data_IF_490182214595
#
_entry.id   IF_490182214595
#
_cell.length_a   1.000
_cell.length_b   1.000
_cell.length_c   1.000
_cell.angle_alpha   90.00
_cell.angle_beta   90.00
_cell.angle_gamma   90.00
#
_symmetry.space_group_name_H-M   'P 1'
#
loop_
_entity.id
_entity.type
_entity.pdbx_description
1 polymer ?
#
# COMPACT_ATOMS: atom_id res chain seq x y z
N UNK A 1 -16.77 -7.31 6.44
CA UNK A 1 -16.67 -6.42 4.98
C UNK A 1 -15.56 -5.61 5.28
N UNK A 2 -14.94 -5.26 4.35
CA UNK A 2 -13.77 -4.49 4.58
C UNK A 2 -14.14 -3.19 4.63
N UNK A 3 -13.60 -2.07 5.94
CA UNK A 3 -13.98 -0.62 5.61
C UNK A 3 -12.96 -0.57 5.41
N UNK A 4 -12.85 1.37 5.24
CA UNK A 4 -12.08 2.16 5.57
C UNK A 4 -11.77 2.38 6.46
N UNK A 5 -10.66 2.52 7.41
CA UNK A 5 -10.12 3.40 8.83
C UNK A 5 -10.16 4.25 9.13
N UNK A 6 -9.88 4.98 7.17
CA UNK A 6 -9.94 6.85 7.52
C UNK A 6 -11.02 7.40 7.89
N UNK A 7 -12.18 6.71 6.80
CA UNK A 7 -13.72 7.21 6.45
C UNK A 7 -14.75 6.13 6.70
N UNK A 8 -14.29 5.44 7.66
CA UNK A 8 -15.90 3.93 7.97
C UNK A 8 -16.55 3.96 6.56
N UNK A 9 -16.06 3.94 5.04
CA UNK A 9 -16.73 4.02 3.87
C UNK A 9 -16.32 2.20 3.58
N UNK A 10 -17.39 1.40 3.10
CA UNK A 10 -17.16 0.12 2.76
C UNK A 10 -16.65 0.28 1.45
N UNK A 11 -15.54 -0.44 1.54
CA UNK A 11 -14.53 -1.07 0.49
C UNK A 11 -14.88 -1.90 -0.28
N UNK A 12 -15.99 -1.71 -1.71
CA UNK A 12 -16.60 -2.52 -2.44
C UNK A 12 -15.60 -3.24 -3.13
N UNK A 13 -16.37 -4.84 -3.71
CA UNK A 13 -15.43 -5.87 -4.19
C UNK A 13 -15.25 -5.03 -5.61
N UNK A 14 -13.58 -5.71 -6.01
CA UNK A 14 -13.19 -5.15 -7.24
C UNK A 14 -13.04 -3.75 -7.11
N UNK A 15 -13.12 -3.08 -6.59
CA UNK A 15 -12.46 -1.61 -6.09
C UNK A 15 -11.12 -1.36 -6.09
N UNK A 16 -10.09 -0.44 -6.29
CA UNK A 16 -9.42 -0.13 -5.38
C UNK A 16 -9.60 -0.02 -3.80
N UNK A 17 -8.52 -0.90 -3.53
CA UNK A 17 -7.82 -0.99 -1.71
C UNK A 17 -6.08 -0.33 -2.03
N UNK A 18 -6.34 -0.11 -1.08
CA UNK A 18 -4.45 0.90 -0.86
C UNK A 18 -4.57 0.06 0.79
N UNK A 19 -3.59 -0.68 0.97
CA UNK A 19 -3.12 -1.36 2.31
C UNK A 19 -1.71 -0.51 2.74
N UNK A 20 -1.32 0.08 3.68
CA UNK A 20 -0.81 0.70 4.18
C UNK A 20 -0.37 -0.43 5.40
N UNK A 21 1.17 -0.58 5.73
CA UNK A 21 1.54 -1.96 6.16
C UNK A 21 2.95 -1.49 7.30
N UNK A 22 3.08 -1.31 8.47
CA UNK A 22 4.22 -0.94 9.48
C UNK A 22 5.08 -2.28 9.03
N UNK A 23 6.40 -2.30 8.91
CA UNK A 23 6.95 -3.68 8.70
C UNK A 23 8.42 -3.84 9.20
N UNK A 24 8.65 -5.26 9.84
CA UNK A 24 9.91 -5.77 10.09
C UNK A 24 10.62 -6.49 8.60
N UNK A 25 11.54 -6.36 8.47
CA UNK A 25 12.56 -6.92 7.25
C UNK A 25 13.60 -7.62 7.52
N UNK A 26 13.65 -8.98 7.07
CA UNK A 26 14.99 -9.77 7.10
C UNK A 26 16.07 -8.96 6.63
N UNK A 27 17.23 -9.76 6.71
CA UNK A 27 18.78 -9.46 5.77
C UNK A 27 18.68 -9.63 4.34
N UNK A 28 17.37 -10.55 3.62
CA UNK A 28 17.30 -10.53 2.21
C UNK A 28 16.31 -9.76 1.98
N UNK A 29 16.10 -8.60 2.32
CA UNK A 29 14.84 -7.89 2.05
C UNK A 29 13.30 -8.48 1.89
N UNK A 30 12.98 -9.72 2.61
CA UNK A 30 11.44 -10.01 3.12
C UNK A 30 11.43 -9.50 3.76
N UNK A 31 9.92 -8.97 4.00
CA UNK A 31 9.34 -9.02 4.85
C UNK A 31 9.64 -10.23 6.43
N UNK A 32 9.28 -10.12 7.74
CA UNK A 32 9.85 -10.54 8.51
C UNK A 32 8.11 -10.79 9.33
N UNK A 33 7.77 -9.64 9.73
CA UNK A 33 6.58 -9.84 10.51
C UNK A 33 5.99 -8.23 9.64
N UNK A 34 4.28 -8.41 9.90
CA UNK A 34 3.72 -6.88 9.35
C UNK A 34 3.05 -6.43 11.25
N UNK A 35 4.28 -5.29 11.24
CA UNK A 35 3.10 -4.87 12.96
C UNK A 35 1.79 -4.16 12.75
N UNK A 36 1.23 -3.30 12.06
CA UNK A 36 0.08 -2.75 12.24
C UNK A 36 -0.25 -2.94 10.45
N UNK A 37 -1.50 -2.90 10.15
CA UNK A 37 -2.13 -2.83 8.67
C UNK A 37 -2.85 -2.26 8.48
N UNK A 38 -2.93 -1.10 7.77
CA UNK A 38 -4.16 -0.20 7.61
C UNK A 38 -4.97 -0.46 6.61
N UNK A 39 -6.20 -0.28 6.36
CA UNK A 39 -7.17 -0.50 4.56
C UNK A 39 -7.48 1.09 5.01
N UNK A 40 -7.40 1.49 3.55
CA UNK A 40 -8.26 2.96 2.76
C UNK A 40 -8.14 2.64 1.71
N UNK A 41 -9.76 3.55 1.15
CA UNK A 41 -10.06 3.32 0.08
C UNK A 41 -9.56 4.10 -1.52
N UNK A 42 -9.16 4.90 -0.87
CA UNK A 42 -7.70 5.41 -1.92
C UNK A 42 -6.46 6.15 -1.45
N UNK A 43 -5.73 6.26 -2.19
CA UNK A 43 -4.17 7.36 -1.72
C UNK A 43 -4.34 8.65 -1.07
N UNK A 44 -5.75 9.12 -1.14
CA UNK A 44 -6.01 10.29 -0.67
C UNK A 44 -6.56 9.94 1.07
N UNK A 45 -7.23 9.20 1.52
CA UNK A 45 -7.35 8.63 2.76
C UNK A 45 -5.72 7.82 3.35
N UNK A 46 -5.24 7.61 2.58
CA UNK A 46 -3.95 7.13 3.00
C UNK A 46 -3.24 8.68 3.62
N UNK A 47 -3.48 9.91 2.70
CA UNK A 47 -2.92 10.72 3.06
C UNK A 47 -3.27 11.65 4.18
N UNK A 48 -4.63 11.58 4.52
CA UNK A 48 -5.24 11.96 5.49
C UNK A 48 -4.58 11.46 6.82
N UNK A 49 -4.57 10.14 6.62
CA UNK A 49 -4.40 8.77 7.41
C UNK A 49 -2.83 8.98 8.26
N UNK A 50 -2.41 10.12 7.27
CA UNK A 50 -0.77 10.39 7.72
C UNK A 50 -0.33 11.84 8.33
N UNK A 51 -1.95 12.34 8.00
CA UNK A 51 -1.71 13.81 8.01
C UNK A 51 -2.01 13.76 9.73
N UNK A 52 -2.07 15.09 10.76
CA UNK A 52 -2.35 15.55 11.31
C UNK A 52 -3.62 16.28 11.23
N UNK A 53 -4.64 17.11 12.46
CA UNK A 53 -5.34 17.83 11.96
C UNK A 53 -5.45 19.18 11.42
N UNK A 54 -4.36 19.41 11.26
CA UNK A 54 -3.77 20.53 10.71
C UNK A 54 -3.16 20.40 8.99
N UNK A 55 -3.00 19.36 8.96
CA UNK A 55 -3.27 18.85 7.28
C UNK A 55 -1.10 18.72 7.48
N UNK A 56 -0.50 18.91 8.68
CA UNK A 56 1.13 18.67 8.38
C UNK A 56 0.97 16.98 8.49
N UNK A 57 2.11 16.78 7.88
CA UNK A 57 2.38 15.08 7.53
C UNK A 57 3.20 14.68 9.22
N UNK A 58 2.57 13.69 9.64
CA UNK A 58 2.87 13.04 11.34
C UNK A 58 4.73 12.46 10.57
N UNK A 59 5.22 13.15 11.36
CA UNK A 59 6.92 13.35 11.26
C UNK A 59 7.37 12.01 11.86
N UNK A 60 7.91 11.08 11.26
CA UNK A 60 8.85 9.72 12.38
C UNK A 60 10.44 10.72 11.48
N UNK A 61 10.83 11.35 12.17
CA UNK A 61 12.36 12.06 11.89
C UNK A 61 13.61 10.99 12.25
N UNK A 62 13.50 9.75 12.07
CA UNK A 62 14.14 8.37 11.80
C UNK A 62 13.99 7.21 11.04
N UNK A 63 14.83 7.05 10.53
CA UNK A 63 14.78 5.66 9.85
C UNK A 63 16.14 4.90 9.92
N UNK A 64 16.18 3.23 10.69
CA UNK A 64 17.61 2.62 10.91
C UNK A 64 17.92 1.87 9.53
N UNK A 65 19.08 2.76 9.51
CA UNK A 65 19.96 2.74 8.04
C UNK A 65 20.19 0.66 8.38
N UNK A 66 20.33 0.38 7.25
CA UNK A 66 20.53 -1.10 7.40
C UNK A 66 21.15 -1.50 5.93
N UNK A 67 22.14 -2.57 6.03
CA UNK A 67 23.37 -3.03 4.85
C UNK A 67 22.63 -3.64 3.91
N UNK A 68 21.87 -4.98 4.53
CA UNK A 68 20.54 -6.49 4.06
C UNK A 68 19.44 -5.64 3.89
N UNK A 69 18.73 -5.27 4.20
CA UNK A 69 17.31 -4.31 4.49
C UNK A 69 17.02 -4.77 3.24
N UNK A 70 15.68 -4.44 3.53
CA UNK A 70 14.60 -4.37 2.12
C UNK A 70 15.45 -2.64 1.28
N UNK A 71 14.74 -2.40 0.15
CA UNK A 71 15.41 -1.54 -0.32
C UNK A 71 14.32 -0.65 -0.83
N UNK A 72 14.80 0.68 -0.45
CA UNK A 72 13.74 2.09 -0.50
C UNK A 72 13.14 2.34 -1.71
N UNK A 73 12.02 2.36 -1.75
CA UNK A 73 11.64 2.79 -3.64
C UNK A 73 11.71 4.00 -4.10
N UNK A 74 12.63 5.52 -2.92
CA UNK A 74 13.27 6.67 -2.88
C UNK A 74 13.84 7.23 -2.86
N UNK A 75 15.22 6.65 -1.90
CA UNK A 75 16.05 6.97 -1.90
C UNK A 75 17.55 5.94 -2.02
N UNK A 76 17.19 4.97 -2.34
CA UNK A 76 17.92 3.90 -2.70
C UNK A 76 18.67 3.20 -1.37
N UNK A 77 18.49 3.46 -0.62
CA UNK A 77 18.87 3.11 1.14
C UNK A 77 18.43 1.51 1.20
N UNK A 78 19.11 1.08 2.25
CA UNK A 78 18.68 -0.28 3.03
C UNK A 78 17.86 -0.05 4.31
N UNK A 79 16.96 -0.93 4.85
CA UNK A 79 16.46 -0.52 5.84
C UNK A 79 15.94 -1.97 6.79
N UNK A 80 15.71 -2.06 7.35
CA UNK A 80 15.51 -3.56 8.57
C UNK A 80 13.59 -3.12 8.83
N UNK A 81 13.37 -1.71 9.26
CA UNK A 81 12.11 -1.36 9.42
C UNK A 81 11.50 -0.58 9.14
N UNK A 82 10.24 -0.28 8.64
CA UNK A 82 9.64 0.46 7.53
C UNK A 82 8.57 0.45 7.69
N UNK A 83 8.08 1.02 6.02
CA UNK A 83 6.50 1.15 5.68
C UNK A 83 6.10 0.23 4.20
N UNK A 84 5.32 -0.43 3.77
CA UNK A 84 4.74 -1.17 2.81
C UNK A 84 3.53 -0.31 2.32
N UNK A 85 3.32 0.23 1.17
CA UNK A 85 2.01 0.39 0.46
C UNK A 85 1.86 -0.44 -0.40
N UNK A 86 0.89 -1.34 -0.22
CA UNK A 86 0.67 -1.57 -1.28
C UNK A 86 -1.25 -1.37 -2.28
N UNK A 87 -0.71 -1.32 -3.52
CA UNK A 87 -1.96 -0.60 -4.42
C UNK A 87 -2.72 -2.32 -4.80
N UNK A 88 -3.76 -2.51 -4.53
CA UNK A 88 -4.36 -3.36 -4.87
C UNK A 88 -5.93 -3.31 -5.69
N UNK A 89 -6.70 -4.14 -6.22
CA UNK A 89 -7.83 -4.67 -6.23
C UNK A 89 -8.83 -5.09 -5.01
N UNK A 90 -9.47 -4.54 -4.57
CA UNK A 90 -10.21 -5.93 -3.77
C UNK A 90 -11.05 -6.62 -3.90
N UNK A 91 -11.10 -8.07 -3.31
CA UNK A 91 -11.71 -8.89 -4.21
C UNK A 91 -12.87 -9.58 -3.05
N UNK A 92 -13.60 -10.38 -3.57
CA UNK A 92 -14.63 -10.57 -2.56
C UNK A 92 -14.58 -11.64 -1.39
N UNK A 93 -15.89 -11.65 -0.47
CA UNK A 93 -15.07 -12.83 0.80
C UNK A 93 -14.69 -13.81 0.71
N UNK A 94 -14.95 -14.60 -0.82
CA UNK A 94 -14.89 -15.56 -0.88
C UNK A 94 -13.30 -15.73 -1.15
N UNK A 95 -12.33 -14.62 -1.84
CA UNK A 95 -11.08 -14.99 -2.35
C UNK A 95 -10.39 -14.19 -0.71
N UNK A 96 -8.98 -15.02 -0.35
CA UNK A 96 -8.13 -14.67 0.81
C UNK A 96 -7.39 -13.45 0.46
N UNK A 97 -7.43 -13.31 -0.99
CA UNK A 97 -6.04 -12.57 -1.34
C UNK A 97 -6.67 -11.45 -2.21
N UNK A 98 -6.51 -10.28 -2.01
CA UNK A 98 -6.28 -9.03 -2.79
C UNK A 98 -5.85 -9.29 -3.95
N UNK A 99 -6.14 -8.49 -5.53
CA UNK A 99 -5.51 -8.28 -7.08
C UNK A 99 -4.39 -7.24 -6.29
N UNK A 100 -2.43 -7.52 -5.96
CA UNK A 100 -1.73 -7.05 -6.22
C UNK A 100 -1.72 -5.99 -6.98
N UNK A 101 -1.40 -4.67 -7.60
CA UNK A 101 -1.22 -3.78 -8.59
C UNK A 101 0.37 -3.92 -8.47
N UNK A 102 0.91 -3.50 -7.47
CA UNK A 102 1.94 -3.00 -7.00
C UNK A 102 2.41 -2.65 -5.40
N UNK A 103 3.74 -2.72 -5.09
CA UNK A 103 3.50 -2.93 -3.72
C UNK A 103 5.32 -2.09 -3.60
N UNK A 104 5.24 -1.00 -2.71
CA UNK A 104 6.61 -0.54 -2.39
C UNK A 104 6.90 -0.27 -1.06
N UNK A 105 8.37 0.12 -0.65
CA UNK A 105 9.02 0.02 0.55
C UNK A 105 9.20 1.34 0.66
N UNK A 106 9.92 1.34 2.03
CA UNK A 106 9.86 2.96 2.39
C UNK A 106 10.44 2.76 3.42
N UNK A 107 11.83 3.61 3.69
CA UNK A 107 12.61 3.28 5.14
C UNK A 107 11.98 4.02 6.22
N UNK A 108 11.35 4.99 5.62
CA UNK A 108 10.64 5.92 6.75
C UNK A 108 9.14 6.83 6.32
N UNK A 109 9.24 7.49 6.78
CA UNK A 109 7.62 9.00 6.51
C UNK A 109 8.33 9.59 5.52
N UNK A 110 9.55 10.16 5.19
CA UNK A 110 9.52 11.26 4.60
C UNK A 110 9.13 10.85 2.93
N UNK A 111 10.27 9.33 3.19
CA UNK A 111 10.16 8.85 1.78
C UNK A 111 8.70 8.52 1.04
N UNK A 112 8.03 8.25 1.92
CA UNK A 112 6.36 7.65 1.30
C UNK A 112 6.05 9.34 1.35
N UNK A 113 5.88 9.82 1.94
CA UNK A 113 5.23 10.97 1.56
C UNK A 113 5.44 11.45 0.69
N UNK A 114 7.00 12.01 0.03
CA UNK A 114 7.43 12.00 -0.80
C UNK A 114 7.01 11.37 -2.34
N UNK A 115 6.71 10.41 -2.11
CA UNK A 115 6.06 9.32 -3.05
C UNK A 115 4.84 9.33 -3.25
N UNK A 116 3.81 9.98 -2.09
CA UNK A 116 2.58 10.06 -2.05
C UNK A 116 2.04 11.46 -3.02
N UNK A 117 3.29 12.20 -2.68
CA UNK A 117 3.49 14.11 -3.21
C UNK A 117 3.42 13.50 -4.92
N UNK A 118 4.63 12.84 -5.27
CA UNK A 118 4.31 12.37 -6.07
C UNK A 118 3.46 12.12 -7.50
N UNK A 119 2.86 12.91 -8.19
CA UNK A 119 1.75 12.03 -8.99
C UNK A 119 1.92 10.94 -10.13
N UNK A 120 3.31 10.78 -10.34
CA UNK A 120 3.63 9.68 -11.42
C UNK A 120 3.95 8.76 -10.51
N UNK A 121 4.53 8.54 -9.13
CA UNK A 121 4.37 7.26 -8.64
C UNK A 121 3.33 6.21 -8.97
N UNK A 122 3.97 5.10 -9.02
CA UNK A 122 2.66 3.63 -9.34
C UNK A 122 1.94 3.91 -8.41
N UNK A 123 1.48 4.54 -7.01
CA UNK A 123 1.21 4.52 -5.78
C UNK A 123 -0.04 4.91 -6.12
N UNK A 124 0.02 6.32 -6.67
CA UNK A 124 -0.68 6.92 -6.93
C UNK A 124 -1.45 6.92 -8.81
N UNK A 125 -1.22 5.53 -9.17
CA UNK A 125 -1.90 5.11 -10.08
C UNK A 125 -3.37 4.70 -10.36
N UNK A 126 -4.02 6.14 -10.98
CA UNK A 126 -5.66 5.77 -10.93
C UNK A 126 -6.36 4.38 -11.21
N UNK A 127 -6.64 3.42 -9.91
CA UNK A 127 -6.70 2.23 -10.39
C UNK A 127 -8.75 2.32 -10.63
N UNK A 128 -8.97 2.27 -11.80
CA UNK A 128 -10.11 1.80 -12.06
C UNK A 128 -10.91 0.64 -11.42
N UNK A 129 -12.33 0.48 -12.10
CA UNK A 129 -12.69 -1.17 -11.08
C UNK A 129 -11.85 -1.78 -12.08
N UNK A 130 -11.54 -3.09 -11.46
CA UNK A 130 -11.02 -4.24 -11.94
C UNK A 130 -11.76 -4.64 -14.06
N UNK A 131 -10.79 -4.78 -14.46
CA UNK A 131 -11.25 -5.83 -15.68
C UNK A 131 -11.99 -6.50 -15.51
N UNK A 132 -12.92 -6.92 -16.08
CA UNK A 132 -13.75 -8.24 -15.90
C UNK A 132 -12.97 -8.87 -17.55
N UNK A 133 -12.72 -10.08 -17.14
CA UNK A 133 -11.47 -11.05 -17.42
C UNK A 133 -12.99 -11.74 -18.25
N UNK A 134 -12.70 -11.22 -20.07
CA UNK A 134 -13.29 -12.21 -20.87
C UNK A 134 -13.76 -13.72 -20.48
N UNK A 135 -15.01 -14.60 -19.93
CA UNK A 135 -14.64 -15.77 -20.55
C UNK A 135 -14.86 -16.25 -21.13
N UNK A 136 -13.99 -16.90 -21.60
CA UNK A 136 -13.66 -18.18 -22.65
C UNK A 136 -14.83 -18.59 -22.61
N UNK A 137 -16.12 -18.16 -23.87
CA UNK A 137 -17.20 -18.88 -24.38
C UNK A 137 -16.26 -20.85 -24.10
N UNK A 138 -16.17 -22.08 -23.91
CA UNK A 138 -16.35 -23.27 -24.05
C UNK A 138 -17.14 -23.35 -25.03
N UNK A 139 -16.64 -23.57 -26.32
CA UNK A 139 -17.41 -24.00 -27.28
C UNK A 139 -18.22 -25.41 -26.81
N UNK A 140 -19.44 -25.73 -26.35
CA UNK A 140 -20.04 -27.04 -26.46
C UNK A 140 -19.84 -28.00 -27.37
N UNK A 141 -19.18 -28.92 -27.22
CA UNK A 141 -18.55 -29.67 -27.97
C UNK A 141 -19.95 -30.33 -28.34
#
# INVERSE_FOLDING_TARGET
MSECVMCSSEIKTNKPVVIFTDTLFNANGRWSEHLNTDLVCSTACLTELLQDEEGNWLDDSSFLESEDGAQCSCCDSHFDMGHMVTLAWHKTKSARWHKVVTTRSYCGFRCLTQDLDNAESPVNMTLGAKPRKKSKKRRKK
#
